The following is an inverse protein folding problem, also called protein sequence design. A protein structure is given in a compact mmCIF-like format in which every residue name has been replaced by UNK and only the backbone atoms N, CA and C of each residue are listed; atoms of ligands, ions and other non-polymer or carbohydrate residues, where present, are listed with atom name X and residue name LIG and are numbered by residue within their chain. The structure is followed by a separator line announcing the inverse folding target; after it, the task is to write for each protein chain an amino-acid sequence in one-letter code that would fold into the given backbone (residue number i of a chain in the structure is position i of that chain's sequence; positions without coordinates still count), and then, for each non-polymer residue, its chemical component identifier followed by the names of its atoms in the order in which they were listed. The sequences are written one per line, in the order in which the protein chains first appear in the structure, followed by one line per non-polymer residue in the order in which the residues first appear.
data_IF_402145065340
#
_entry.id   IF_402145065340
#
_cell.length_a   1.000
_cell.length_b   1.000
_cell.length_c   1.000
_cell.angle_alpha   90.00
_cell.angle_beta   90.00
_cell.angle_gamma   90.00
#
_symmetry.space_group_name_H-M   'P 1'
#
loop_
_entity.id
_entity.type
_entity.pdbx_description
1 polymer ?
#
# COMPACT_ATOMS: atom_id res chain seq x y z
N UNK A 1 4.64 13.64 12.36
CA UNK A 1 3.62 13.22 11.23
C UNK A 1 3.39 11.85 11.44
N UNK A 2 2.10 11.03 11.81
CA UNK A 2 1.84 9.78 11.04
C UNK A 2 1.40 9.69 9.89
N UNK A 3 2.22 8.62 8.91
CA UNK A 3 1.97 8.12 7.64
C UNK A 3 1.07 7.04 8.34
N UNK A 4 -0.12 6.55 7.73
CA UNK A 4 -0.81 5.23 7.24
C UNK A 4 -0.41 4.83 5.63
N UNK A 5 -0.46 3.72 5.59
CA UNK A 5 -0.17 2.95 4.31
C UNK A 5 -1.27 1.90 4.19
N UNK A 6 -1.91 1.69 3.39
CA UNK A 6 -3.35 0.41 3.39
C UNK A 6 -2.74 -0.01 2.02
N UNK A 7 -2.49 -0.85 1.49
CA UNK A 7 -2.26 -2.05 0.34
C UNK A 7 -3.01 -2.72 0.43
N UNK A 8 -4.12 -2.93 -0.46
CA UNK A 8 -5.07 -3.99 -1.06
C UNK A 8 -4.72 -4.77 -2.16
N UNK A 9 -4.49 -5.99 -1.75
CA UNK A 9 -3.93 -7.19 -3.63
C UNK A 9 -5.45 -7.42 -3.99
N UNK A 10 -5.32 -7.00 -5.35
CA UNK A 10 -6.51 -6.80 -6.18
C UNK A 10 -6.20 -8.35 -7.31
N UNK A 11 -7.31 -9.31 -7.27
CA UNK A 11 -7.14 -10.06 -8.40
C UNK A 11 -7.84 -9.88 -9.63
N UNK A 12 -7.81 -10.66 -10.62
CA UNK A 12 -8.15 -10.37 -11.79
C UNK A 12 -10.07 -9.98 -11.80
N UNK A 13 -10.37 -10.96 -11.27
CA UNK A 13 -12.01 -10.62 -10.92
C UNK A 13 -12.69 -9.31 -10.20
N UNK A 14 -11.51 -8.75 -9.67
CA UNK A 14 -11.64 -7.47 -8.57
C UNK A 14 -11.88 -7.61 -7.08
N UNK A 15 -11.38 -9.59 -7.05
CA UNK A 15 -11.38 -9.81 -5.61
C UNK A 15 -10.01 -9.16 -5.04
N UNK A 16 -10.69 -8.89 -3.82
CA UNK A 16 -9.80 -8.61 -2.55
C UNK A 16 -9.06 -9.53 -2.19
N UNK A 17 -7.84 -10.30 -2.50
CA UNK A 17 -7.04 -11.50 -2.42
C UNK A 17 -6.19 -11.52 -0.34
N UNK A 18 -5.70 -10.16 -0.73
CA UNK A 18 -5.33 -10.02 0.72
C UNK A 18 -5.05 -8.13 1.33
N UNK A 19 -5.19 -7.98 2.40
CA UNK A 19 -4.58 -6.28 2.51
C UNK A 19 -4.01 -6.63 3.82
N UNK A 20 -2.69 -5.74 3.27
CA UNK A 20 -1.79 -5.19 4.47
C UNK A 20 -1.61 -3.66 4.65
N UNK A 21 -1.28 -3.15 5.79
CA UNK A 21 -1.34 -2.19 6.36
C UNK A 21 -0.35 -1.83 7.15
N UNK A 22 0.12 -0.52 7.10
CA UNK A 22 1.44 -0.17 7.53
C UNK A 22 1.29 1.55 8.01
N UNK A 23 2.12 1.33 9.33
CA UNK A 23 2.08 2.81 9.77
C UNK A 23 3.38 3.60 10.13
N UNK A 24 3.84 4.49 10.07
CA UNK A 24 5.19 5.09 10.47
C UNK A 24 4.63 6.26 11.16
N UNK A 25 5.42 6.52 11.85
CA UNK A 25 5.88 8.23 12.41
C UNK A 25 7.04 9.03 11.81
N UNK A 26 6.47 9.76 11.23
CA UNK A 26 7.90 10.34 10.75
C UNK A 26 8.41 12.16 10.83
N UNK A 27 9.19 12.54 10.70
CA UNK A 27 9.73 14.24 10.53
C UNK A 27 9.71 14.09 9.34
N UNK A 28 8.84 14.71 8.79
CA UNK A 28 8.45 15.77 7.41
C UNK A 28 10.01 16.67 6.92
N UNK A 29 10.69 17.13 7.87
CA UNK A 29 11.50 17.82 7.35
C UNK A 29 12.96 16.93 7.31
N UNK A 30 13.10 15.83 7.71
CA UNK A 30 14.12 14.81 7.33
C UNK A 30 13.87 13.48 6.51
N UNK A 31 12.11 12.92 6.62
CA UNK A 31 12.50 11.75 5.84
C UNK A 31 11.91 12.23 4.55
N UNK A 32 12.42 11.60 3.40
CA UNK A 32 12.99 11.48 2.37
C UNK A 32 11.70 10.71 1.19
N UNK A 33 11.99 8.92 2.18
CA UNK A 33 10.98 7.76 1.29
C UNK A 33 10.50 7.16 2.66
N UNK A 34 9.31 6.69 2.42
CA UNK A 34 9.02 5.69 2.96
C UNK A 34 8.51 4.09 1.99
N UNK A 35 9.18 3.28 2.82
CA UNK A 35 9.26 1.67 2.06
C UNK A 35 8.21 0.80 2.68
N UNK A 36 7.22 0.25 1.84
CA UNK A 36 6.10 -0.59 2.58
C UNK A 36 6.04 -1.98 1.71
N UNK A 37 6.29 -3.23 2.35
CA UNK A 37 7.06 -4.54 2.11
C UNK A 37 5.80 -5.50 2.63
N UNK A 38 4.78 -6.01 2.28
CA UNK A 38 3.77 -6.90 2.14
C UNK A 38 4.59 -8.06 3.09
N UNK A 39 4.11 -8.33 4.15
CA UNK A 39 4.32 -9.45 5.07
C UNK A 39 4.04 -10.68 4.09
N UNK A 40 3.04 -10.92 3.56
CA UNK A 40 2.77 -12.00 3.08
C UNK A 40 3.00 -12.16 1.40
N UNK A 41 3.18 -13.07 0.67
CA UNK A 41 3.70 -13.43 -1.00
C UNK A 41 2.48 -13.22 -1.13
N UNK A 42 1.66 -12.32 -2.19
CA UNK A 42 0.55 -12.14 -2.32
C UNK A 42 0.46 -12.13 -4.36
N UNK A 43 -0.11 -13.06 -5.01
CA UNK A 43 -0.06 -13.03 -6.32
C UNK A 43 -1.60 -12.48 -6.82
N UNK A 44 -0.67 -11.04 -7.11
CA UNK A 44 -2.21 -9.89 -7.47
C UNK A 44 -2.05 -9.58 -8.51
N UNK A 45 -3.05 -8.90 -9.59
CA UNK A 45 -2.95 -8.18 -10.95
C UNK A 45 -2.90 -7.04 -10.77
N UNK A 46 -3.93 -6.61 -9.70
CA UNK A 46 -4.14 -5.13 -9.03
C UNK A 46 -3.32 -5.16 -7.99
N UNK A 47 -3.10 -3.43 -7.24
CA UNK A 47 -3.15 -3.14 -6.09
C UNK A 47 -3.65 -1.44 -5.87
N UNK A 48 -4.45 -1.91 -4.90
CA UNK A 48 -4.69 -0.14 -4.42
C UNK A 48 -4.18 0.05 -3.74
N UNK A 49 -3.61 1.13 -3.62
CA UNK A 49 -2.54 2.23 -2.70
C UNK A 49 -3.43 3.19 -2.11
N UNK A 50 -3.71 2.92 -0.54
CA UNK A 50 -3.93 4.44 0.24
C UNK A 50 -2.94 5.27 0.82
N UNK A 51 -2.64 5.95 0.63
CA UNK A 51 -1.75 6.88 1.77
C UNK A 51 -2.36 7.68 2.68
N UNK A 52 -2.31 8.08 3.55
CA UNK A 52 -2.92 9.05 4.93
C UNK A 52 -1.77 9.83 5.40
N UNK A 53 -1.72 11.00 5.90
CA UNK A 53 -0.80 11.45 6.63
C UNK A 53 -2.01 12.05 7.90
N UNK A 54 -1.90 12.13 8.85
CA UNK A 54 -2.46 12.13 10.17
C UNK A 54 -3.87 12.79 9.87
N UNK A 55 -4.52 10.87 9.67
CA UNK A 55 -5.66 10.47 9.05
C UNK A 55 -6.21 11.07 8.25
N UNK A 56 -5.85 12.30 7.31
CA UNK A 56 -6.35 12.60 6.20
C UNK A 56 -5.97 12.45 4.96
N UNK A 57 -6.86 11.83 3.89
CA UNK A 57 -6.35 11.06 2.95
C UNK A 57 -5.31 11.80 1.47
N UNK A 58 -4.01 11.65 1.93
CA UNK A 58 -3.57 11.66 0.60
C UNK A 58 -3.21 11.69 -0.52
N UNK A 59 -3.28 10.47 -0.90
CA UNK A 59 -3.11 9.34 -1.89
C UNK A 59 -4.03 8.00 -2.04
N UNK A 60 -4.82 8.03 -3.16
CA UNK A 60 -5.31 6.93 -3.41
C UNK A 60 -5.29 6.45 -4.67
N UNK A 61 -4.30 5.37 -5.48
CA UNK A 61 -5.03 4.94 -6.37
C UNK A 61 -4.44 3.53 -6.97
N UNK A 62 -5.10 2.86 -8.43
CA UNK A 62 -5.14 1.43 -8.57
C UNK A 62 -3.97 1.32 -9.72
N UNK A 63 -3.32 0.47 -8.89
CA UNK A 63 -2.07 0.24 -10.04
C UNK A 63 -1.88 -0.94 -10.63
N UNK A 64 -2.08 -1.04 -11.83
CA UNK A 64 -1.72 -2.28 -12.60
C UNK A 64 -0.35 -3.41 -12.43
N UNK A 65 -0.51 -4.01 -11.20
CA UNK A 65 1.14 -4.33 -11.32
C UNK A 65 1.24 -5.92 -12.00
N UNK A 66 0.27 -6.46 -12.63
CA UNK A 66 0.24 -7.38 -13.53
C UNK A 66 0.47 -8.87 -12.44
N UNK A 67 0.26 -10.00 -13.04
CA UNK A 67 -0.31 -11.34 -12.04
C UNK A 67 1.56 -11.59 -11.94
N UNK A 68 2.20 -11.40 -10.78
CA UNK A 68 3.56 -11.62 -10.31
C UNK A 68 3.39 -11.98 -8.49
N UNK A 69 4.46 -12.66 -8.60
CA UNK A 69 4.26 -12.99 -7.14
C UNK A 69 4.85 -11.95 -6.55
N UNK A 70 4.69 -11.21 -5.25
CA UNK A 70 5.60 -9.93 -5.21
C UNK A 70 6.04 -10.55 -3.63
N UNK A 71 7.19 -10.83 -3.37
CA UNK A 71 7.90 -11.16 -2.32
C UNK A 71 8.78 -9.93 -1.51
#
# INVERSE_FOLDING_TARGET
MKVYINVDWIGKNQETLSRNSGRAVIDYGKTIKITFRPETKVMADYTLVEVKLDECLMYQNILNVGRFEIV
#
